data_IF_577914408091
#
_entry.id   IF_577914408091
#
_cell.length_a   1.000
_cell.length_b   1.000
_cell.length_c   1.000
_cell.angle_alpha   90.00
_cell.angle_beta   90.00
_cell.angle_gamma   90.00
#
_symmetry.space_group_name_H-M   'P 1'
#
loop_
_entity.id
_entity.type
_entity.pdbx_description
1 polymer ?
#
# COMPACT_ATOMS: atom_id res chain seq x y z
N UNK A 1 -27.71 24.36 1.86
CA UNK A 1 -27.39 25.42 1.15
C UNK A 1 -26.07 26.46 1.70
N UNK A 2 -24.97 25.96 2.21
CA UNK A 2 -24.24 26.95 3.01
C UNK A 2 -23.30 27.86 2.35
N UNK A 3 -23.50 29.00 2.20
CA UNK A 3 -22.88 29.98 1.54
C UNK A 3 -21.61 30.23 2.36
N UNK A 4 -20.40 29.88 1.92
CA UNK A 4 -19.10 29.90 2.28
C UNK A 4 -18.59 31.60 1.93
N UNK A 5 -18.39 32.54 2.67
CA UNK A 5 -18.19 33.87 2.69
C UNK A 5 -16.41 33.58 2.61
N UNK A 6 -16.15 33.68 1.32
CA UNK A 6 -14.89 33.56 1.28
C UNK A 6 -14.56 35.23 1.34
N UNK A 7 -13.85 35.91 2.58
CA UNK A 7 -13.10 36.16 3.40
C UNK A 7 -11.62 36.87 2.41
N UNK A 8 -11.35 37.63 1.58
CA UNK A 8 -10.11 38.23 1.17
C UNK A 8 -10.07 39.03 1.93
N UNK A 9 -8.65 39.17 2.32
CA UNK A 9 -8.15 40.39 3.39
C UNK A 9 -6.60 39.99 2.46
N UNK A 10 -5.98 41.14 3.23
CA UNK A 10 -4.93 41.95 3.16
C UNK A 10 -3.98 41.18 4.06
N UNK A 11 -2.98 41.10 3.72
CA UNK A 11 -1.83 40.30 5.06
C UNK A 11 -1.45 40.78 6.09
N UNK A 12 -1.81 42.38 6.46
CA UNK A 12 -1.68 43.01 7.25
C UNK A 12 -3.24 42.74 7.88
N UNK A 13 -4.11 42.80 7.46
CA UNK A 13 -5.79 42.44 7.50
C UNK A 13 -6.10 41.40 8.14
N UNK A 14 -5.24 40.22 7.85
CA UNK A 14 -5.34 38.97 8.09
C UNK A 14 -4.27 38.79 9.44
N UNK A 15 -3.14 39.30 9.60
CA UNK A 15 -2.34 39.78 10.73
C UNK A 15 -3.61 40.03 11.99
N UNK A 16 -3.67 41.11 11.72
CA UNK A 16 -4.61 41.91 12.98
C UNK A 16 -5.99 41.23 13.37
N UNK A 17 -6.70 40.45 12.27
CA UNK A 17 -7.81 39.60 12.60
C UNK A 17 -7.24 38.34 13.48
N UNK A 18 -6.39 37.90 13.46
CA UNK A 18 -5.64 36.74 14.21
C UNK A 18 -4.77 36.80 15.38
N UNK A 19 -4.46 38.04 15.63
CA UNK A 19 -3.69 38.80 16.44
C UNK A 19 -2.34 38.17 16.52
N UNK A 20 -1.90 37.87 15.12
CA UNK A 20 -0.34 37.43 14.48
C UNK A 20 0.24 38.57 14.59
N UNK A 21 1.65 38.30 14.80
CA UNK A 21 2.74 39.56 14.19
C UNK A 21 2.96 39.60 13.00
N UNK A 22 2.62 40.66 12.04
CA UNK A 22 3.42 40.89 10.65
C UNK A 22 4.14 39.78 9.96
N UNK A 23 5.17 40.02 10.36
CA UNK A 23 6.78 39.12 10.65
C UNK A 23 5.88 37.37 10.38
N UNK A 24 5.19 36.92 11.34
CA UNK A 24 4.92 35.92 11.08
C UNK A 24 4.33 35.23 9.95
N UNK A 25 3.56 36.03 9.94
CA UNK A 25 2.45 36.00 8.23
C UNK A 25 3.51 36.42 7.09
N UNK A 26 4.33 36.90 7.00
CA UNK A 26 5.45 37.05 6.05
C UNK A 26 6.05 35.74 6.20
N UNK A 27 6.24 34.92 7.28
CA UNK A 27 7.37 33.76 7.19
C UNK A 27 6.07 32.49 6.43
N UNK A 28 4.98 32.92 6.90
CA UNK A 28 3.66 31.97 6.18
C UNK A 28 3.76 31.95 4.83
N UNK A 29 3.88 33.08 4.15
CA UNK A 29 3.58 33.60 2.74
C UNK A 29 5.32 32.97 1.98
N UNK A 30 6.28 32.79 2.61
CA UNK A 30 7.62 32.54 2.56
C UNK A 30 7.80 31.01 2.57
N UNK A 31 6.66 30.29 3.73
CA UNK A 31 6.92 28.95 3.53
C UNK A 31 5.81 27.92 2.41
N UNK A 32 5.20 29.19 1.72
CA UNK A 32 3.73 28.53 0.87
C UNK A 32 2.76 28.06 1.54
N UNK A 33 2.59 28.07 3.10
CA UNK A 33 1.47 27.93 3.85
C UNK A 33 0.06 29.05 4.08
N UNK A 34 0.56 29.94 3.03
CA UNK A 34 -0.62 31.03 3.16
C UNK A 34 -0.90 30.97 1.58
N UNK A 35 -2.45 30.90 1.23
CA UNK A 35 -2.77 30.93 -0.04
C UNK A 35 -3.69 32.61 -0.49
N UNK A 36 -2.49 32.68 -1.30
CA UNK A 36 -3.02 33.76 -2.24
C UNK A 36 -3.91 34.41 -3.47
N UNK A 37 -4.61 34.77 -3.38
CA UNK A 37 -5.47 35.13 -4.49
C UNK A 37 -4.75 36.04 -5.61
N UNK A 38 -4.65 35.28 -7.29
CA UNK A 38 -3.74 36.70 -8.32
C UNK A 38 -3.53 37.52 -7.68
N UNK A 39 -3.94 38.26 -7.03
CA UNK A 39 -4.51 39.91 -6.74
C UNK A 39 -3.53 40.22 -5.47
N UNK A 40 -3.02 38.87 -4.79
CA UNK A 40 -1.65 39.37 -3.79
C UNK A 40 -2.86 39.45 -1.97
N UNK A 41 -3.83 39.42 -2.33
CA UNK A 41 -4.92 38.89 -1.07
C UNK A 41 -5.09 37.43 -0.67
N UNK A 42 -5.14 37.65 0.63
CA UNK A 42 -5.08 36.08 1.33
C UNK A 42 -6.22 35.66 1.64
N UNK A 43 -6.72 34.24 0.84
CA UNK A 43 -7.81 33.95 1.17
C UNK A 43 -7.50 33.08 2.71
N UNK A 44 -8.80 33.92 3.15
CA UNK A 44 -8.47 33.01 4.67
C UNK A 44 -9.07 31.57 5.27
N UNK A 45 -10.29 31.44 4.54
CA UNK A 45 -10.97 30.29 4.44
C UNK A 45 -9.74 28.84 4.18
N UNK A 46 -9.18 29.23 2.91
CA UNK A 46 -7.91 27.90 2.11
C UNK A 46 -7.03 28.21 3.02
N UNK A 47 -6.16 29.72 3.72
CA UNK A 47 -5.03 29.36 4.82
C UNK A 47 -5.58 28.61 5.98
N UNK A 48 -6.84 28.61 6.49
CA UNK A 48 -7.35 28.00 7.56
C UNK A 48 -6.82 26.89 7.68
N UNK A 49 -7.75 26.20 5.93
CA UNK A 49 -7.96 24.65 6.21
C UNK A 49 -6.33 23.93 6.21
N UNK A 50 -5.75 24.94 5.36
CA UNK A 50 -4.27 24.19 5.10
C UNK A 50 -3.53 23.88 6.69
N UNK A 51 -3.74 25.13 7.49
CA UNK A 51 -2.95 25.78 8.57
C UNK A 51 -3.62 24.58 9.43
N UNK A 52 -4.71 24.09 9.54
CA UNK A 52 -5.61 23.34 10.43
C UNK A 52 -5.21 21.45 10.33
N UNK A 53 -4.85 21.51 8.78
CA UNK A 53 -4.04 20.11 8.51
C UNK A 53 -2.34 20.20 8.93
N UNK A 54 -2.09 20.95 8.92
CA UNK A 54 -0.73 20.95 8.68
C UNK A 54 -0.17 21.33 10.24
N UNK A 55 -1.28 21.98 11.30
CA UNK A 55 -0.30 22.16 12.55
C UNK A 55 -0.80 20.55 13.54
N UNK A 56 0.87 20.90 13.82
CA UNK A 56 0.67 19.71 14.93
C UNK A 56 -0.01 19.65 15.94
N UNK A 57 -0.82 18.55 16.10
CA UNK A 57 -1.63 18.38 17.39
C UNK A 57 -0.61 18.84 19.09
N UNK A 58 0.36 18.91 18.79
CA UNK A 58 1.40 18.59 19.93
C UNK A 58 1.42 20.57 20.62
N UNK A 59 0.68 21.45 19.80
CA UNK A 59 1.29 22.67 20.71
C UNK A 59 -0.03 23.54 21.28
N UNK A 60 0.09 22.44 22.61
CA UNK A 60 -0.87 23.55 23.63
C UNK A 60 -0.49 24.69 23.57
N UNK A 61 -1.53 25.99 23.28
CA UNK A 61 -1.70 27.39 23.28
C UNK A 61 -0.82 28.10 24.76
N UNK A 62 -0.01 28.36 25.36
CA UNK A 62 0.55 28.29 26.74
C UNK A 62 0.00 30.02 26.08
N UNK A 63 -0.68 30.59 26.46
CA UNK A 63 -1.65 31.44 26.86
C UNK A 63 -1.64 31.64 28.70
N UNK A 64 -0.59 32.10 29.36
CA UNK A 64 -0.38 32.86 30.73
C UNK A 64 0.68 33.79 31.04
N UNK A 65 0.00 35.51 30.48
CA UNK A 65 0.59 36.16 31.64
C UNK A 65 1.61 36.31 32.03
N UNK A 66 2.60 36.58 32.18
CA UNK A 66 3.96 36.64 32.99
C UNK A 66 4.07 37.33 33.96
N UNK A 67 4.26 36.95 35.37
CA UNK A 67 4.62 37.36 36.49
C UNK A 67 5.65 37.22 36.75
N UNK A 68 6.86 38.38 37.80
CA UNK A 68 8.34 38.01 37.65
C UNK A 68 8.00 37.89 39.38
N UNK A 69 8.39 36.17 39.88
CA UNK A 69 9.17 36.27 40.98
C UNK A 69 10.20 35.27 40.87
N UNK A 70 11.58 36.07 41.91
CA UNK A 70 12.51 35.60 42.38
C UNK A 70 12.35 34.19 42.96
N UNK A 71 13.30 33.09 42.45
CA UNK A 71 14.18 32.64 43.81
C UNK A 71 14.79 31.59 43.57
N UNK A 72 15.54 30.67 43.46
CA UNK A 72 16.76 29.78 43.75
C UNK A 72 16.77 28.85 44.48
N UNK A 73 16.55 27.51 43.56
CA UNK A 73 17.77 26.73 43.93
C UNK A 73 17.92 25.99 42.86
N UNK A 74 19.75 25.64 43.02
CA UNK A 74 20.50 24.89 42.76
C UNK A 74 20.63 23.37 42.57
N UNK A 75 20.54 23.30 40.93
CA UNK A 75 21.17 22.27 40.68
C UNK A 75 21.82 22.21 39.43
N UNK A 76 22.99 21.79 39.49
CA UNK A 76 24.07 21.98 38.21
C UNK A 76 23.65 21.16 36.92
N UNK A 77 23.90 21.60 35.96
CA UNK A 77 23.88 21.07 34.80
C UNK A 77 24.92 19.71 33.86
N UNK A 78 23.92 18.77 33.68
CA UNK A 78 25.05 17.68 32.98
C UNK A 78 24.02 17.98 31.32
N UNK A 79 24.94 19.28 30.91
CA UNK A 79 24.56 19.40 29.13
C UNK A 79 25.36 18.27 28.72
N UNK A 80 24.79 16.96 28.42
CA UNK A 80 24.91 16.48 26.93
C UNK A 80 24.39 17.28 25.86
N UNK A 81 24.86 18.25 24.87
CA UNK A 81 24.64 18.34 23.51
C UNK A 81 24.01 17.08 23.02
N UNK A 82 22.84 17.09 22.90
CA UNK A 82 22.11 15.87 22.39
C UNK A 82 21.38 16.88 21.32
N UNK A 83 22.79 16.32 20.26
CA UNK A 83 22.78 17.15 18.80
C UNK A 83 21.68 16.38 18.25
N UNK A 84 20.34 17.45 17.72
CA UNK A 84 19.20 17.26 17.03
C UNK A 84 19.15 16.58 16.30
N UNK A 85 20.50 16.11 14.76
CA UNK A 85 20.17 15.64 14.19
C UNK A 85 20.36 13.76 14.80
N UNK A 86 20.73 13.41 16.06
CA UNK A 86 20.80 12.03 15.80
C UNK A 86 19.20 11.72 16.72
N UNK A 87 18.57 12.47 17.54
CA UNK A 87 17.42 11.80 17.66
C UNK A 87 16.36 12.30 16.61
N UNK A 88 16.41 12.86 15.11
CA UNK A 88 15.63 12.54 14.22
C UNK A 88 16.04 11.98 13.41
N UNK A 89 17.65 11.02 13.14
CA UNK A 89 17.83 10.18 12.79
C UNK A 89 17.23 8.10 13.26
N UNK A 90 17.24 8.59 14.82
CA UNK A 90 16.73 7.53 15.60
C UNK A 90 15.50 7.75 15.16
N UNK A 91 14.58 8.53 15.23
CA UNK A 91 13.06 8.60 15.09
C UNK A 91 12.65 7.94 13.94
N UNK A 92 13.26 8.59 12.66
CA UNK A 92 13.48 7.78 10.67
C UNK A 92 13.77 6.73 11.29
N UNK A 93 14.74 5.86 11.58
CA UNK A 93 14.96 4.38 11.87
C UNK A 93 13.76 3.42 12.23
N UNK A 94 13.12 3.98 13.75
CA UNK A 94 11.90 3.70 14.16
C UNK A 94 10.76 3.97 13.47
N UNK A 95 10.62 4.44 12.51
CA UNK A 95 9.59 4.70 11.62
C UNK A 95 10.06 3.63 10.34
N UNK A 96 11.01 3.49 9.67
CA UNK A 96 11.42 2.60 8.72
C UNK A 96 11.68 1.28 9.19
N UNK A 97 11.82 0.73 10.43
CA UNK A 97 11.86 -0.34 11.00
C UNK A 97 9.76 -0.76 11.32
N UNK A 98 9.07 0.06 11.86
CA UNK A 98 7.63 0.03 12.38
C UNK A 98 7.12 -0.18 10.82
N UNK A 99 7.46 0.73 10.04
CA UNK A 99 7.05 0.53 7.79
C UNK A 99 7.23 -1.19 7.77
N UNK A 100 8.51 -1.53 7.68
CA UNK A 100 8.63 -3.07 7.22
C UNK A 100 8.33 -3.97 8.06
N UNK A 101 7.78 -4.24 9.23
CA UNK A 101 7.17 -4.57 10.51
C UNK A 101 6.15 -4.77 9.85
N UNK A 102 5.08 -3.57 9.71
CA UNK A 102 3.57 -3.68 9.25
C UNK A 102 3.70 -4.13 7.79
N UNK A 103 4.35 -3.66 6.79
CA UNK A 103 4.65 -4.90 5.72
C UNK A 103 4.42 -6.32 5.26
N UNK A 104 5.34 -6.84 6.70
CA UNK A 104 5.81 -8.21 6.56
C UNK A 104 4.41 -8.45 7.53
N UNK A 105 3.78 -8.21 8.44
CA UNK A 105 2.13 -8.32 9.02
C UNK A 105 1.50 -8.51 8.01
N UNK A 106 1.06 -7.85 6.97
CA UNK A 106 0.72 -7.31 5.82
C UNK A 106 0.51 -8.64 4.98
N UNK A 107 1.44 -9.35 4.94
CA UNK A 107 1.96 -10.50 3.92
C UNK A 107 1.61 -11.54 4.14
N UNK A 108 2.18 -11.28 5.27
CA UNK A 108 1.89 -12.65 6.40
C UNK A 108 0.33 -12.97 6.80
N UNK A 109 -0.52 -11.59 6.98
CA UNK A 109 -1.90 -11.86 6.78
C UNK A 109 -2.51 -12.03 5.47
N UNK A 110 -2.32 -12.02 4.20
CA UNK A 110 -2.60 -12.35 3.06
C UNK A 110 -2.20 -13.83 3.02
N UNK A 111 -0.71 -14.22 3.17
CA UNK A 111 -0.83 -15.95 2.90
C UNK A 111 -1.34 -16.45 3.66
N UNK A 112 -1.88 -16.13 5.05
CA UNK A 112 -2.73 -16.89 6.18
C UNK A 112 -3.76 -17.28 5.61
N UNK A 113 -4.72 -15.54 4.62
CA UNK A 113 -5.72 -15.76 3.98
C UNK A 113 -5.99 -16.57 2.67
N UNK A 114 -4.43 -17.15 2.41
CA UNK A 114 -4.78 -17.79 1.44
C UNK A 114 -4.79 -16.67 -0.10
N UNK A 115 -4.55 -15.91 0.19
CA UNK A 115 -4.62 -14.42 -1.09
C UNK A 115 -3.17 -14.32 -1.83
N UNK A 116 -1.86 -15.21 -1.39
CA UNK A 116 -0.74 -15.04 -1.61
C UNK A 116 -0.51 -16.87 -2.05
N UNK A 117 0.15 -16.90 -3.14
CA UNK A 117 1.15 -18.59 -3.27
C UNK A 117 2.49 -18.05 -3.97
N UNK A 118 3.37 -18.91 -3.25
CA UNK A 118 4.78 -18.43 -3.70
C UNK A 118 5.02 -18.86 -5.59
N UNK A 119 5.61 -17.85 -6.17
CA UNK A 119 5.53 -17.54 -7.64
C UNK A 119 6.02 -19.34 -8.43
N UNK A 120 6.92 -19.46 -7.37
CA UNK A 120 8.17 -20.79 -7.60
C UNK A 120 7.13 -22.26 -7.47
N UNK A 121 6.59 -22.35 -6.26
CA UNK A 121 5.28 -23.47 -6.37
C UNK A 121 4.44 -23.51 -7.61
N UNK A 122 3.80 -22.76 -7.91
CA UNK A 122 3.03 -21.92 -9.05
C UNK A 122 3.72 -22.58 -10.42
N UNK A 123 4.67 -22.07 -10.71
CA UNK A 123 5.52 -22.38 -12.23
C UNK A 123 6.05 -23.75 -11.72
N UNK A 124 6.32 -24.49 -10.98
CA UNK A 124 6.67 -25.90 -10.85
C UNK A 124 5.65 -26.69 -11.02
N UNK A 125 4.38 -26.58 -10.27
CA UNK A 125 3.46 -27.01 -10.27
C UNK A 125 2.78 -26.82 -12.10
N UNK A 126 2.70 -25.96 -12.56
CA UNK A 126 2.11 -25.61 -13.83
C UNK A 126 3.17 -26.62 -15.16
N UNK A 127 4.44 -26.65 -14.76
CA UNK A 127 5.41 -27.28 -15.46
C UNK A 127 5.39 -28.40 -15.14
N UNK A 128 4.80 -29.28 -14.09
CA UNK A 128 4.56 -30.63 -13.96
C UNK A 128 3.18 -31.12 -14.55
N UNK A 129 2.37 -30.39 -14.42
CA UNK A 129 1.00 -30.43 -15.30
C UNK A 129 0.60 -30.28 -16.89
N UNK A 130 1.30 -29.38 -17.27
CA UNK A 130 2.29 -29.47 -18.68
C UNK A 130 2.82 -30.84 -19.17
N UNK A 131 3.82 -31.46 -18.43
CA UNK A 131 4.50 -32.44 -18.57
C UNK A 131 3.70 -33.99 -18.97
N UNK A 132 2.71 -33.99 -17.43
CA UNK A 132 1.67 -34.74 -17.83
C UNK A 132 0.91 -35.18 -18.50
N UNK A 133 0.19 -34.21 -19.19
CA UNK A 133 -0.65 -33.26 -20.05
C UNK A 133 0.07 -34.03 -21.83
N UNK A 134 1.05 -33.75 -21.58
CA UNK A 134 1.53 -33.67 -23.20
C UNK A 134 2.01 -35.38 -23.35
N UNK A 135 2.26 -36.09 -22.23
CA UNK A 135 2.78 -38.02 -21.88
C UNK A 135 1.24 -38.50 -21.95
N UNK A 136 0.48 -37.94 -21.52
CA UNK A 136 -1.33 -38.81 -21.41
C UNK A 136 -1.70 -38.50 -23.18
N UNK A 137 -1.22 -37.35 -23.90
CA UNK A 137 -2.05 -37.45 -24.95
C UNK A 137 -0.85 -38.29 -26.17
N UNK A 138 0.52 -37.98 -25.82
CA UNK A 138 1.09 -38.77 -26.56
C UNK A 138 0.97 -40.31 -26.08
N UNK A 139 0.44 -40.94 -25.37
CA UNK A 139 0.30 -42.30 -24.77
C UNK A 139 -1.13 -42.78 -25.64
N UNK A 140 -1.63 -41.73 -26.09
CA UNK A 140 -3.25 -42.23 -26.90
C UNK A 140 -2.79 -42.94 -28.13
N UNK A 141 -2.15 -42.73 -29.59
CA UNK A 141 -1.53 -43.41 -30.29
C UNK A 141 -1.49 -44.48 -30.15
N UNK A 142 -0.64 -45.26 -29.10
CA UNK A 142 -0.35 -46.69 -29.17
C UNK A 142 -1.97 -47.22 -28.15
N UNK A 143 -2.44 -47.05 -27.50
CA UNK A 143 -3.56 -47.43 -26.94
C UNK A 143 -4.44 -47.46 -27.75
N UNK A 144 -5.15 -46.07 -29.14
CA UNK A 144 -5.57 -46.43 -29.55
C UNK A 144 -5.68 -47.25 -30.87
N UNK A 145 -4.60 -47.15 -31.62
CA UNK A 145 -4.30 -48.06 -32.65
C UNK A 145 -4.30 -49.28 -32.86
N UNK A 146 -4.69 -50.43 -32.01
CA UNK A 146 -5.01 -51.22 -32.05
C UNK A 146 -6.38 -51.76 -32.84
N UNK A 147 -7.51 -50.58 -31.50
CA UNK A 147 -8.85 -50.45 -31.82
C UNK A 147 -9.24 -49.61 -33.31
N UNK A 148 -8.49 -48.61 -33.45
CA UNK A 148 -8.79 -48.24 -34.76
C UNK A 148 -8.42 -49.22 -36.25
N UNK A 149 -7.42 -49.91 -35.84
CA UNK A 149 -7.47 -50.62 -37.24
C UNK A 149 -8.54 -51.95 -37.47
N UNK A 150 -9.27 -51.96 -36.12
CA UNK A 150 -10.26 -53.19 -36.55
C UNK A 150 -11.10 -52.55 -37.38
N UNK A 151 -11.04 -50.86 -36.98
CA UNK A 151 -12.35 -50.17 -37.63
C UNK A 151 -12.19 -49.42 -39.07
N UNK A 152 -13.57 -49.76 -39.49
CA UNK A 152 -13.50 -49.49 -41.42
C UNK A 152 -14.68 -48.28 -41.60
N UNK A 153 -15.22 -47.73 -40.68
CA UNK A 153 -16.55 -46.55 -41.25
C UNK A 153 -15.40 -45.47 -40.39
N UNK A 154 -15.44 -44.76 -41.58
CA UNK A 154 -14.76 -43.50 -40.66
C UNK A 154 -15.37 -42.42 -39.62
N UNK A 155 -16.50 -42.30 -39.98
CA UNK A 155 -17.45 -41.78 -38.57
C UNK A 155 -17.68 -42.44 -37.41
N UNK A 156 -17.02 -43.56 -37.28
CA UNK A 156 -17.17 -44.45 -36.26
C UNK A 156 -15.47 -44.08 -35.41
N UNK A 157 -14.90 -43.87 -36.34
CA UNK A 157 -13.29 -43.64 -36.16
C UNK A 157 -13.28 -42.23 -35.35
N UNK A 158 -13.64 -41.41 -36.26
CA UNK A 158 -13.29 -39.71 -35.78
C UNK A 158 -14.33 -39.84 -34.45
N UNK A 159 -15.58 -39.94 -34.47
CA UNK A 159 -16.35 -40.42 -33.03
C UNK A 159 -15.46 -40.96 -32.01
N UNK A 160 -14.74 -42.06 -32.40
CA UNK A 160 -13.87 -42.81 -31.15
C UNK A 160 -12.64 -42.37 -30.77
N UNK A 161 -12.47 -41.13 -31.83
CA UNK A 161 -10.89 -40.62 -31.62
C UNK A 161 -11.66 -39.33 -30.44
N UNK A 162 -12.37 -38.54 -31.08
CA UNK A 162 -13.17 -37.74 -29.68
C UNK A 162 -13.37 -38.03 -28.57
N UNK A 163 -14.52 -39.39 -28.80
CA UNK A 163 -14.10 -39.70 -27.10
C UNK A 163 -12.89 -39.68 -26.22
N UNK A 164 -11.84 -40.68 -26.81
CA UNK A 164 -11.03 -40.72 -26.46
C UNK A 164 -10.08 -39.47 -26.07
N UNK A 165 -9.76 -38.69 -26.64
CA UNK A 165 -9.43 -37.50 -26.46
C UNK A 165 -9.90 -36.86 -25.63
N UNK A 166 -11.62 -36.36 -25.39
CA UNK A 166 -11.56 -35.71 -24.30
C UNK A 166 -11.93 -36.55 -22.58
N UNK A 167 -11.89 -38.00 -23.14
CA UNK A 167 -11.63 -38.89 -21.68
C UNK A 167 -10.16 -38.55 -20.67
N UNK A 168 -9.36 -38.26 -22.02
CA UNK A 168 -8.08 -38.07 -21.79
C UNK A 168 -7.97 -36.61 -20.95
N UNK A 169 -8.23 -35.59 -21.79
CA UNK A 169 -8.41 -34.84 -21.34
C UNK A 169 -9.04 -33.73 -20.08
N UNK A 170 -10.13 -35.03 -19.62
CA UNK A 170 -10.93 -34.66 -18.18
C UNK A 170 -9.79 -35.45 -17.29
N UNK A 171 -9.26 -36.66 -17.11
CA UNK A 171 -8.79 -37.10 -16.75
C UNK A 171 -7.64 -36.62 -16.29
N UNK A 172 -6.87 -35.80 -17.20
CA UNK A 172 -5.71 -34.62 -16.74
C UNK A 172 -6.06 -33.40 -16.21
N UNK A 173 -7.37 -32.45 -16.54
CA UNK A 173 -7.71 -32.09 -15.85
C UNK A 173 -8.13 -32.00 -14.19
N UNK A 174 -8.83 -33.20 -14.40
CA UNK A 174 -8.85 -33.41 -12.72
C UNK A 174 -7.89 -34.31 -11.64
N UNK A 175 -6.56 -34.47 -12.55
CA UNK A 175 -5.55 -34.56 -11.37
C UNK A 175 -4.38 -33.80 -11.03
N UNK A 176 -4.79 -32.29 -12.07
CA UNK A 176 -3.70 -31.51 -11.98
C UNK A 176 -4.36 -30.54 -11.65
N UNK A 177 -5.46 -30.85 -11.38
CA UNK A 177 -6.53 -29.46 -10.27
C UNK A 177 -5.84 -30.23 -8.45
N UNK A 178 -5.62 -31.73 -8.28
CA UNK A 178 -5.98 -31.77 -7.09
C UNK A 178 -4.59 -31.67 -6.80
N UNK A 179 -3.51 -32.26 -7.88
CA UNK A 179 -2.18 -31.50 -7.32
C UNK A 179 -1.78 -30.11 -7.43
N UNK A 180 -2.41 -29.02 -8.00
CA UNK A 180 -2.59 -28.08 -7.84
C UNK A 180 -2.81 -27.56 -6.28
N UNK A 181 -3.91 -28.27 -6.09
CA UNK A 181 -4.79 -28.06 -4.45
C UNK A 181 -3.64 -28.50 -3.68
N UNK A 182 -2.75 -29.62 -3.78
CA UNK A 182 -1.65 -30.34 -3.13
C UNK A 182 -0.48 -28.86 -2.94
N UNK A 183 -0.21 -28.97 -3.90
CA UNK A 183 1.14 -27.58 -3.67
C UNK A 183 0.84 -26.42 -3.42
N UNK A 184 -0.71 -25.94 -3.43
CA UNK A 184 -1.07 -24.55 -2.72
C UNK A 184 -1.16 -25.06 -1.04
N UNK A 185 -1.11 -26.00 -0.66
CA UNK A 185 -1.40 -26.54 0.89
C UNK A 185 -0.19 -27.03 1.46
N UNK A 186 0.73 -28.02 0.53
CA UNK A 186 1.87 -28.36 1.20
C UNK A 186 2.97 -27.05 1.69
#
# INVERSE_FOLDING_TARGET
MTEVYMTFLSRTAYAKSKGWSRQYVGKLAQNGRLIETADGLVDVDATEQFLGITSDPSRRPSNTPAQPSSNSHVIEPVNTPESPSMVVGYQQSKARLALAQARLAETTLLETNKSLVEVAVVDAAAFAAGRMLRDLILSLPTQLAPELSAMSDPWQIEKYLVASLRRVLDDAASMTAADFDNAIHS
#
